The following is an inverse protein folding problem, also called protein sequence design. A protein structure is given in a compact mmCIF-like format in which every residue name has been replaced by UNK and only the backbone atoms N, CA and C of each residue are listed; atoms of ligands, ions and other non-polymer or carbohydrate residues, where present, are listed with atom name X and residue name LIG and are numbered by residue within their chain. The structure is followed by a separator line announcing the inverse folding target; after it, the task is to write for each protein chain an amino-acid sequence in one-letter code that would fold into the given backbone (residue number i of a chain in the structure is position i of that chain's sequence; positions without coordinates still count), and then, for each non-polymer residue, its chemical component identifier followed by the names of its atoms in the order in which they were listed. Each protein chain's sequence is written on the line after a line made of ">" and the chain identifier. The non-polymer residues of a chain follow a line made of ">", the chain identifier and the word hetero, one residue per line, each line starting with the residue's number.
data_IF_780564220228
#
_entry.id   IF_780564220228
#
_cell.length_a   1.000
_cell.length_b   1.000
_cell.length_c   1.000
_cell.angle_alpha   90.00
_cell.angle_beta   90.00
_cell.angle_gamma   90.00
#
_symmetry.space_group_name_H-M   'P 1'
#
loop_
_entity.id
_entity.type
_entity.pdbx_description
1 polymer ?
#
# COMPACT_ATOMS: atom_id res chain seq x y z
N UNK A 1 7.23 -18.83 -16.33
CA UNK A 1 6.72 -17.49 -16.49
C UNK A 1 8.58 -17.00 -16.91
N UNK A 2 7.94 -15.91 -16.71
CA UNK A 2 9.27 -14.72 -17.20
C UNK A 2 9.74 -13.73 -15.90
N UNK A 3 10.43 -13.43 -15.74
CA UNK A 3 10.77 -12.36 -14.86
C UNK A 3 12.02 -11.33 -15.31
N UNK A 4 11.54 -9.77 -14.78
CA UNK A 4 12.83 -9.07 -14.72
C UNK A 4 12.52 -7.97 -13.96
N UNK A 5 14.29 -8.42 -13.45
CA UNK A 5 14.76 -7.84 -11.92
C UNK A 5 14.79 -6.53 -12.17
N UNK A 6 13.98 -5.39 -11.81
CA UNK A 6 14.55 -3.63 -11.52
C UNK A 6 15.13 -3.50 -10.34
N UNK A 7 15.98 -2.91 -10.43
CA UNK A 7 17.22 -2.64 -8.95
C UNK A 7 17.81 -1.28 -8.84
N UNK A 8 17.80 -0.84 -7.69
CA UNK A 8 18.75 0.58 -7.67
C UNK A 8 20.05 -0.05 -7.55
N UNK A 9 20.76 -1.05 -7.17
CA UNK A 9 21.99 -1.39 -7.21
C UNK A 9 22.77 -2.35 -7.94
N UNK A 10 23.40 -2.45 -7.97
CA UNK A 10 24.35 -3.09 -9.05
C UNK A 10 23.96 -5.16 -8.49
N UNK A 11 24.34 -6.32 -9.59
CA UNK A 11 24.13 -7.36 -9.14
C UNK A 11 24.86 -7.66 -7.90
N UNK A 12 25.80 -7.12 -7.77
CA UNK A 12 26.56 -8.20 -6.83
C UNK A 12 26.30 -7.86 -5.01
N UNK A 13 25.89 -6.00 -5.49
CA UNK A 13 24.95 -5.27 -3.93
C UNK A 13 23.61 -6.10 -3.90
N UNK A 14 23.08 -6.61 -4.96
CA UNK A 14 21.79 -7.08 -4.91
C UNK A 14 21.38 -8.00 -3.73
N UNK A 15 20.41 -7.94 -2.82
CA UNK A 15 20.53 -8.50 -1.69
C UNK A 15 19.43 -9.67 -1.73
N UNK A 16 18.51 -9.58 -2.17
CA UNK A 16 17.66 -10.46 -3.27
C UNK A 16 17.70 -11.92 -4.00
N UNK A 17 19.17 -12.13 -4.23
CA UNK A 17 19.74 -12.79 -4.53
C UNK A 17 19.26 -14.31 -4.81
N UNK A 18 18.77 -14.84 -3.53
CA UNK A 18 18.27 -16.08 -2.59
C UNK A 18 17.16 -16.34 -3.61
N UNK A 19 16.16 -15.33 -3.02
CA UNK A 19 14.86 -15.26 -3.45
C UNK A 19 14.61 -15.46 -5.26
N UNK A 20 15.64 -14.98 -6.01
CA UNK A 20 15.70 -15.14 -7.36
C UNK A 20 15.54 -16.90 -7.70
N UNK A 21 16.53 -17.67 -6.78
CA UNK A 21 16.87 -19.16 -6.76
C UNK A 21 15.83 -19.93 -6.33
N UNK A 22 14.81 -18.99 -6.20
CA UNK A 22 13.06 -19.78 -5.59
C UNK A 22 11.80 -19.62 -6.25
N UNK A 23 12.25 -18.56 -7.62
CA UNK A 23 11.16 -18.16 -8.41
C UNK A 23 10.75 -19.79 -9.33
N UNK A 24 9.30 -19.55 -8.85
CA UNK A 24 8.97 -20.88 -9.86
C UNK A 24 8.73 -20.43 -11.51
N UNK A 25 8.79 -21.82 -11.86
CA UNK A 25 8.99 -21.95 -13.21
C UNK A 25 9.91 -20.74 -14.34
N UNK A 26 10.83 -21.08 -13.64
CA UNK A 26 11.97 -19.82 -14.57
C UNK A 26 12.44 -19.73 -16.14
N UNK A 27 11.53 -19.34 -16.83
CA UNK A 27 11.84 -19.67 -18.19
C UNK A 27 12.16 -18.75 -19.11
N UNK A 28 12.34 -17.75 -18.33
CA UNK A 28 13.24 -16.67 -18.48
C UNK A 28 13.33 -15.38 -17.63
N UNK A 29 14.67 -15.01 -17.08
CA UNK A 29 15.31 -14.12 -15.72
C UNK A 29 15.86 -12.93 -16.61
N UNK A 30 15.47 -12.14 -16.31
CA UNK A 30 16.20 -10.81 -16.98
C UNK A 30 16.50 -10.25 -15.41
N UNK A 31 18.03 -9.32 -15.75
CA UNK A 31 18.28 -8.13 -14.74
C UNK A 31 18.63 -7.06 -15.71
N UNK A 32 17.64 -5.95 -15.13
CA UNK A 32 18.34 -4.47 -15.28
C UNK A 32 19.26 -4.00 -14.98
N UNK A 33 20.61 -4.07 -16.12
CA UNK A 33 21.59 -3.76 -15.76
C UNK A 33 22.55 -4.44 -15.82
N UNK A 34 23.82 -3.96 -15.48
CA UNK A 34 25.64 -4.64 -15.80
C UNK A 34 25.31 -5.92 -15.35
N UNK A 35 26.14 -7.13 -15.95
CA UNK A 35 26.26 -8.12 -15.50
C UNK A 35 27.52 -8.86 -15.58
N UNK A 36 28.68 -9.32 -15.00
CA UNK A 36 29.81 -9.91 -15.56
C UNK A 36 29.53 -11.03 -16.42
N UNK A 37 30.42 -11.24 -17.21
CA UNK A 37 30.01 -12.81 -18.19
C UNK A 37 30.32 -14.14 -16.93
N UNK A 38 31.02 -13.61 -15.83
CA UNK A 38 31.08 -14.57 -14.56
C UNK A 38 29.58 -15.00 -13.95
N UNK A 39 29.42 -13.83 -13.33
CA UNK A 39 28.03 -13.56 -12.61
C UNK A 39 26.59 -14.24 -13.81
N UNK A 40 26.42 -13.74 -15.08
CA UNK A 40 25.69 -14.22 -15.98
C UNK A 40 25.68 -16.17 -15.91
N UNK A 41 26.96 -16.65 -15.89
CA UNK A 41 27.24 -18.31 -16.00
C UNK A 41 26.82 -18.78 -14.89
N UNK A 42 27.05 -18.06 -13.57
CA UNK A 42 27.15 -18.52 -12.35
C UNK A 42 25.08 -18.73 -12.03
N UNK A 43 25.03 -17.38 -12.46
CA UNK A 43 23.27 -17.11 -11.53
C UNK A 43 22.12 -17.64 -12.90
N UNK A 44 22.51 -17.98 -14.04
CA UNK A 44 21.93 -18.07 -14.97
C UNK A 44 20.72 -17.17 -15.58
N UNK A 45 21.21 -16.33 -15.40
CA UNK A 45 20.22 -14.44 -15.22
C UNK A 45 20.87 -13.75 -16.51
N UNK A 46 19.27 -13.42 -17.13
CA UNK A 46 20.39 -12.58 -18.58
C UNK A 46 20.66 -11.07 -18.18
N UNK A 47 21.48 -10.18 -18.73
CA UNK A 47 21.46 -8.79 -18.32
C UNK A 47 20.61 -8.46 -19.57
N UNK A 48 20.22 -7.47 -19.29
CA UNK A 48 19.13 -6.49 -20.21
C UNK A 48 19.51 -4.87 -20.38
N UNK A 49 19.79 -4.53 -20.99
CA UNK A 49 19.77 -2.99 -21.15
C UNK A 49 18.27 -2.38 -21.06
N UNK A 50 18.52 -0.97 -20.84
CA UNK A 50 17.64 -0.40 -20.63
C UNK A 50 16.48 0.11 -21.88
N UNK A 51 17.33 0.44 -22.56
CA UNK A 51 17.08 0.47 -24.43
C UNK A 51 16.25 -0.41 -24.82
N UNK A 52 16.64 -2.13 -24.44
CA UNK A 52 15.47 -3.16 -24.71
C UNK A 52 14.81 -3.25 -24.32
N UNK A 53 14.31 -2.33 -23.00
CA UNK A 53 12.93 -2.84 -22.04
C UNK A 53 11.67 -2.06 -23.06
N UNK A 54 12.24 -1.19 -24.11
CA UNK A 54 10.89 -0.20 -24.12
C UNK A 54 10.08 -1.32 -25.57
N UNK A 55 11.05 -2.28 -26.51
CA UNK A 55 10.07 -3.03 -27.10
C UNK A 55 9.74 -3.95 -26.58
N UNK A 56 9.57 -4.24 -25.28
CA UNK A 56 9.23 -5.69 -25.21
C UNK A 56 7.42 -5.75 -24.70
N UNK A 57 7.33 -6.95 -25.14
CA UNK A 57 5.40 -7.24 -24.62
C UNK A 57 5.68 -7.24 -22.85
N UNK A 58 5.67 -6.14 -21.96
CA UNK A 58 5.94 -6.37 -20.36
C UNK A 58 4.73 -7.72 -20.45
N UNK A 59 3.40 -7.67 -20.96
CA UNK A 59 2.21 -8.05 -20.41
C UNK A 59 2.78 -9.93 -19.86
N UNK A 60 3.81 -10.23 -20.88
CA UNK A 60 4.50 -11.83 -20.43
C UNK A 60 5.72 -12.03 -19.28
N UNK A 61 5.91 -11.15 -18.63
CA UNK A 61 6.57 -10.40 -17.06
C UNK A 61 5.99 -10.10 -16.01
N UNK A 62 6.72 -11.15 -15.08
CA UNK A 62 6.31 -10.19 -13.42
C UNK A 62 7.77 -9.57 -13.72
N UNK A 63 7.42 -8.65 -12.87
CA UNK A 63 8.53 -7.50 -12.56
C UNK A 63 8.56 -7.70 -11.00
N UNK A 64 10.05 -7.89 -10.84
CA UNK A 64 10.74 -7.31 -9.09
C UNK A 64 11.32 -6.58 -9.05
N UNK A 65 10.49 -5.24 -8.19
CA UNK A 65 10.92 -3.55 -8.07
C UNK A 65 11.74 -3.26 -7.19
N UNK A 66 12.82 -3.63 -7.20
CA UNK A 66 13.39 -3.15 -5.48
C UNK A 66 13.62 -1.23 -4.99
N UNK A 67 13.25 -0.86 -6.12
CA UNK A 67 13.47 0.64 -6.14
C UNK A 67 12.13 1.07 -6.45
N UNK A 68 11.69 2.09 -5.65
CA UNK A 68 10.60 2.88 -6.26
C UNK A 68 10.33 3.83 -7.32
N UNK A 69 11.60 4.64 -7.67
CA UNK A 69 12.06 5.40 -8.81
C UNK A 69 11.46 4.23 -10.49
N UNK A 70 12.16 3.08 -10.14
CA UNK A 70 11.66 2.45 -11.68
C UNK A 70 10.00 2.30 -11.71
N UNK A 71 9.17 3.22 -10.88
CA UNK A 71 8.10 3.16 -11.11
C UNK A 71 7.04 3.90 -12.46
N UNK A 72 7.86 4.79 -13.24
CA UNK A 72 7.21 5.08 -14.66
C UNK A 72 7.53 4.31 -15.48
N UNK A 73 8.72 3.44 -15.24
CA UNK A 73 9.13 2.33 -16.39
C UNK A 73 8.33 1.00 -16.01
N UNK A 74 7.76 0.73 -14.80
CA UNK A 74 6.75 -0.16 -14.24
C UNK A 74 5.55 -0.14 -14.82
N UNK A 75 4.95 1.55 -15.22
CA UNK A 75 3.82 1.87 -15.66
C UNK A 75 3.79 2.04 -17.28
N UNK A 76 4.69 1.78 -17.81
CA UNK A 76 5.38 1.82 -19.24
C UNK A 76 5.19 0.39 -19.77
N UNK A 77 5.79 -0.45 -19.31
CA UNK A 77 5.71 -1.65 -19.46
C UNK A 77 4.70 -2.52 -19.64
N UNK A 78 3.61 -2.13 -18.53
CA UNK A 78 2.05 -3.11 -18.32
C UNK A 78 2.45 -4.50 -18.08
N UNK A 79 3.26 -4.92 -17.12
CA UNK A 79 3.33 -5.93 -17.01
C UNK A 79 2.18 -6.85 -16.19
N UNK A 80 2.62 -8.16 -16.69
CA UNK A 80 1.24 -9.13 -15.71
C UNK A 80 1.17 -9.42 -14.44
N UNK A 81 2.21 -8.84 -14.08
CA UNK A 81 2.20 -8.34 -12.41
C UNK A 81 3.87 -7.80 -12.11
N UNK A 82 3.54 -6.95 -11.07
CA UNK A 82 4.13 -6.12 -10.38
C UNK A 82 4.61 -6.90 -8.82
N UNK A 83 5.84 -6.69 -8.36
CA UNK A 83 5.93 -7.31 -6.96
C UNK A 83 6.78 -6.59 -6.37
N UNK A 84 6.77 -5.67 -5.26
CA UNK A 84 7.64 -4.63 -4.97
C UNK A 84 8.35 -5.13 -3.74
N UNK A 85 9.11 -5.01 -3.53
CA UNK A 85 10.53 -5.24 -3.05
C UNK A 85 10.72 -3.86 -2.05
N UNK A 86 10.26 -3.54 -0.71
CA UNK A 86 9.81 -2.95 -0.44
C UNK A 86 11.03 -2.39 0.59
N UNK A 87 12.18 -1.52 0.72
CA UNK A 87 13.20 -1.40 1.68
C UNK A 87 13.34 0.18 2.62
N UNK A 88 13.67 0.01 3.78
CA UNK A 88 14.01 1.29 4.18
C UNK A 88 14.81 2.16 3.31
N UNK A 89 14.51 3.90 3.46
CA UNK A 89 15.03 4.66 2.98
C UNK A 89 16.84 4.38 2.75
N UNK A 90 17.47 3.86 2.03
CA UNK A 90 18.91 4.18 1.48
C UNK A 90 19.50 5.63 2.17
N UNK A 91 20.63 5.42 2.60
CA UNK A 91 21.17 6.74 2.71
C UNK A 91 21.48 7.20 1.61
N UNK A 92 21.52 8.70 1.71
CA UNK A 92 21.78 9.60 0.67
C UNK A 92 20.48 10.19 -0.16
N UNK A 93 19.60 9.41 0.11
CA UNK A 93 18.13 9.67 -0.67
C UNK A 93 17.23 10.07 0.00
N UNK A 94 16.37 11.45 -0.31
CA UNK A 94 15.26 12.08 0.25
C UNK A 94 14.21 11.13 0.57
N UNK A 95 13.61 10.85 2.29
CA UNK A 95 13.13 10.29 2.93
C UNK A 95 11.47 10.16 2.68
N UNK A 96 11.49 11.34 2.43
CA UNK A 96 9.87 12.16 2.01
C UNK A 96 9.34 11.42 0.62
N UNK A 97 10.67 11.85 -0.70
CA UNK A 97 10.25 11.22 -2.12
C UNK A 97 10.20 9.38 -2.19
N UNK A 98 11.01 9.16 -1.58
CA UNK A 98 11.47 7.28 -1.13
C UNK A 98 10.15 7.19 -0.55
N UNK A 99 10.00 7.54 0.22
CA UNK A 99 8.47 6.78 1.08
C UNK A 99 6.93 7.00 0.36
N UNK A 100 7.28 8.15 -0.03
CA UNK A 100 6.03 8.72 -1.17
C UNK A 100 5.83 7.58 -2.22
N UNK A 101 6.86 7.33 -3.36
CA UNK A 101 7.14 6.45 -4.22
C UNK A 101 7.23 5.22 -4.17
N UNK A 102 7.50 4.98 -3.06
CA UNK A 102 7.53 3.36 -2.01
C UNK A 102 6.04 2.99 -1.70
N UNK A 103 5.24 3.91 -1.33
CA UNK A 103 3.89 3.87 -1.14
C UNK A 103 2.91 3.45 -2.67
N UNK A 104 3.25 4.53 -3.77
CA UNK A 104 2.69 4.30 -5.19
C UNK A 104 3.02 3.50 -5.37
N UNK A 105 4.48 2.87 -5.87
CA UNK A 105 4.74 1.24 -6.02
C UNK A 105 4.55 0.34 -5.35
N UNK A 106 3.90 0.39 -4.04
CA UNK A 106 3.69 -0.42 -3.29
C UNK A 106 1.81 -0.78 -3.74
N UNK A 107 1.23 0.56 -3.80
CA UNK A 107 -0.29 0.96 -3.94
C UNK A 107 -0.62 -0.51 -5.18
N UNK A 108 0.33 -0.03 -6.20
CA UNK A 108 0.16 -0.50 -7.65
C UNK A 108 0.63 -1.99 -7.40
N UNK A 109 1.35 -2.74 -6.98
CA UNK A 109 2.33 -4.11 -6.84
C UNK A 109 0.40 -5.20 -6.24
N UNK A 110 1.00 -6.23 -7.42
CA UNK A 110 0.33 -7.50 -6.81
C UNK A 110 0.57 -7.81 -5.75
N UNK A 111 1.62 -8.06 -5.58
CA UNK A 111 2.31 -8.36 -4.28
C UNK A 111 3.34 -7.35 -3.72
N UNK A 112 3.13 -7.25 -1.91
CA UNK A 112 4.52 -6.20 -1.90
C UNK A 112 5.50 -7.77 -0.79
N UNK A 113 6.47 -7.27 -1.27
CA UNK A 113 7.48 -8.32 0.05
C UNK A 113 8.79 -6.87 0.86
N UNK A 114 9.22 -7.37 1.92
CA UNK A 114 9.77 -6.77 2.76
C UNK A 114 10.31 -7.43 4.08
N UNK A 115 12.26 -6.78 3.82
CA UNK A 115 12.62 -7.67 5.67
C UNK A 115 12.83 -6.86 6.56
N UNK A 116 12.03 -5.82 6.49
CA UNK A 116 11.41 -4.76 7.47
C UNK A 116 10.28 -5.22 8.40
N UNK A 117 10.39 -5.52 9.79
CA UNK A 117 9.11 -5.75 10.39
C UNK A 117 8.32 -4.83 10.28
N UNK A 118 8.83 -3.58 10.64
CA UNK A 118 7.90 -2.17 10.61
C UNK A 118 6.81 -2.07 9.50
N UNK A 119 7.66 -2.06 7.80
CA UNK A 119 7.15 -1.75 6.80
C UNK A 119 6.15 -3.09 6.46
N UNK A 120 6.07 -4.17 7.14
CA UNK A 120 5.49 -5.54 6.50
C UNK A 120 4.19 -5.48 7.44
N UNK A 121 4.12 -4.91 8.69
CA UNK A 121 2.83 -4.28 9.51
C UNK A 121 2.21 -3.22 8.92
N UNK A 122 3.26 -2.10 8.66
CA UNK A 122 2.44 -0.60 8.12
C UNK A 122 1.45 -0.99 7.09
N UNK A 123 2.34 -2.17 5.78
CA UNK A 123 1.66 -2.31 4.80
C UNK A 123 0.86 -3.40 5.07
N UNK A 124 0.44 -4.28 5.93
CA UNK A 124 -0.20 -5.05 6.26
C UNK A 124 -2.18 -4.47 6.68
N UNK A 125 -2.08 -3.48 7.03
CA UNK A 125 -2.64 -2.55 7.58
C UNK A 125 -3.31 -1.90 6.02
N UNK A 126 -2.20 -1.55 5.08
CA UNK A 126 -2.71 -0.64 3.67
C UNK A 126 -3.28 -1.66 3.11
N UNK A 127 -2.68 -2.87 2.99
CA UNK A 127 -3.28 -4.09 1.91
C UNK A 127 -3.35 -5.70 2.41
N UNK A 128 -4.10 -6.45 1.69
CA UNK A 128 -3.72 -7.64 1.94
C UNK A 128 -3.24 -8.52 1.31
N UNK A 129 -1.89 -8.80 0.10
CA UNK A 129 -0.95 -8.84 -0.26
C UNK A 129 0.34 -8.71 0.59
N UNK A 130 0.88 -8.97 1.44
CA UNK A 130 2.00 -8.63 1.89
C UNK A 130 2.24 -9.75 2.17
N UNK A 131 4.06 -10.03 2.02
CA UNK A 131 5.08 -11.21 2.26
C UNK A 131 6.25 -10.45 3.23
N UNK A 132 6.23 -11.03 4.47
CA UNK A 132 7.98 -10.67 5.10
C UNK A 132 8.65 -11.88 4.93
N UNK A 133 9.69 -11.14 3.86
CA UNK A 133 11.29 -11.71 3.54
C UNK A 133 12.17 -11.87 4.47
N UNK A 134 11.79 -12.40 5.42
CA UNK A 134 12.67 -12.64 6.67
C UNK A 134 11.82 -13.46 7.67
N UNK A 135 12.53 -14.38 7.99
CA UNK A 135 12.34 -15.49 9.17
C UNK A 135 13.83 -16.01 10.00
N UNK A 136 12.93 -16.16 11.06
CA UNK A 136 14.01 -16.77 12.25
C UNK A 136 13.43 -18.08 12.77
N UNK A 137 12.65 -18.62 11.88
CA UNK A 137 12.23 -20.42 11.56
C UNK A 137 13.37 -21.26 11.94
N UNK A 138 13.50 -21.82 12.80
CA UNK A 138 15.45 -22.71 13.08
C UNK A 138 15.02 -24.18 11.71
N UNK A 139 13.78 -24.17 11.49
CA UNK A 139 13.56 -25.53 10.97
C UNK A 139 12.83 -25.58 9.88
N UNK A 140 13.57 -26.40 8.51
CA UNK A 140 13.07 -25.85 6.84
C UNK A 140 11.47 -26.46 6.74
N UNK A 141 10.83 -26.02 6.35
CA UNK A 141 9.31 -25.69 6.40
C UNK A 141 8.86 -26.43 4.45
N UNK A 142 10.08 -26.86 3.59
CA UNK A 142 10.25 -27.14 2.69
C UNK A 142 11.09 -27.31 1.80
N UNK A 143 10.85 -28.20 0.67
CA UNK A 143 11.85 -28.65 -0.17
C UNK A 143 11.79 -28.59 -1.65
N UNK A 144 12.36 -27.84 -2.21
CA UNK A 144 12.55 -27.24 -3.27
C UNK A 144 13.08 -28.26 -4.06
N UNK A 145 13.14 -28.96 -5.45
CA UNK A 145 14.22 -29.18 -6.39
C UNK A 145 14.06 -28.83 -7.30
N UNK A 146 15.33 -28.00 -8.04
CA UNK A 146 16.08 -27.43 -9.46
C UNK A 146 16.81 -28.43 -10.05
N UNK A 147 16.62 -29.25 -11.46
CA UNK A 147 17.60 -30.37 -11.63
C UNK A 147 18.13 -30.94 -10.62
N UNK A 148 19.39 -30.92 -10.39
CA UNK A 148 20.20 -31.54 -9.19
C UNK A 148 20.93 -30.94 -8.14
N UNK A 149 20.17 -29.81 -7.91
CA UNK A 149 20.33 -28.52 -6.64
C UNK A 149 18.66 -28.91 -5.99
N UNK A 150 19.21 -29.08 -4.09
CA UNK A 150 17.96 -29.41 -3.52
C UNK A 150 18.38 -28.03 -2.42
N UNK A 151 17.51 -27.26 -2.19
CA UNK A 151 16.68 -26.30 -1.49
C UNK A 151 15.71 -26.52 -0.46
N UNK A 152 16.55 -26.80 1.27
CA UNK A 152 15.85 -26.37 1.64
C UNK A 152 15.28 -25.02 2.26
N UNK A 153 13.57 -25.25 2.22
CA UNK A 153 12.98 -23.10 1.95
C UNK A 153 12.84 -22.93 3.84
N UNK A 154 13.34 -21.87 4.49
CA UNK A 154 12.62 -21.46 5.31
C UNK A 154 10.83 -21.36 5.15
N UNK A 155 10.49 -20.52 6.28
CA UNK A 155 9.45 -20.32 6.87
C UNK A 155 8.85 -18.95 5.43
N UNK A 156 9.87 -17.94 5.16
CA UNK A 156 9.59 -17.05 4.50
C UNK A 156 9.54 -17.73 2.49
N UNK A 157 10.63 -18.22 2.90
CA UNK A 157 11.12 -18.81 1.57
C UNK A 157 9.91 -20.14 1.16
N UNK A 158 9.30 -20.30 1.85
CA UNK A 158 8.10 -21.01 1.04
C UNK A 158 6.51 -20.55 0.81
N UNK A 159 6.71 -19.23 1.70
CA UNK A 159 5.51 -18.38 1.79
C UNK A 159 5.52 -17.73 0.48
N UNK A 160 7.09 -17.49 -0.08
CA UNK A 160 7.34 -16.67 -1.27
C UNK A 160 7.12 -17.41 -2.39
N UNK A 161 7.77 -18.37 -2.53
CA UNK A 161 7.85 -19.31 -3.44
C UNK A 161 5.65 -19.44 -4.16
N UNK A 162 5.23 -19.94 -2.59
CA UNK A 162 3.39 -20.02 -2.85
C UNK A 162 3.01 -18.54 -3.27
N UNK A 163 3.22 -17.83 -2.89
CA UNK A 163 2.74 -15.72 -3.52
C UNK A 163 2.59 -15.76 -4.54
N UNK A 164 3.83 -16.07 -4.84
CA UNK A 164 4.24 -15.60 -6.41
C UNK A 164 3.85 -16.89 -7.60
N UNK A 165 3.13 -18.34 -7.00
CA UNK A 165 2.94 -18.51 -7.98
C UNK A 165 1.45 -18.91 -8.12
N UNK A 166 0.68 -18.17 -7.01
CA UNK A 166 -0.99 -18.07 -6.18
C UNK A 166 -0.93 -16.60 -7.45
N UNK A 167 -0.06 -15.95 -8.04
CA UNK A 167 -0.46 -14.81 -8.95
C UNK A 167 -1.03 -15.42 -10.10
N UNK A 168 0.32 -16.31 -10.86
CA UNK A 168 -0.32 -16.99 -11.98
C UNK A 168 -1.43 -17.86 -12.34
N UNK A 169 -1.43 -18.72 -11.47
CA UNK A 169 -2.71 -20.15 -10.58
C UNK A 169 -3.22 -19.92 -9.78
N UNK A 170 -4.28 -18.98 -9.41
CA UNK A 170 -5.37 -18.65 -8.19
C UNK A 170 -5.97 -19.85 -7.94
N UNK A 171 -6.10 -20.48 -9.25
CA UNK A 171 -7.09 -22.13 -8.63
C UNK A 171 -6.33 -23.10 -8.15
N UNK A 172 -4.83 -22.71 -8.05
CA UNK A 172 -3.92 -24.12 -7.36
C UNK A 172 -3.89 -23.75 -5.93
N UNK A 173 -4.01 -22.49 -5.53
CA UNK A 173 -4.20 -21.68 -3.73
C UNK A 173 -5.20 -22.88 -2.85
N UNK A 174 -4.66 -23.72 -3.00
CA UNK A 174 -5.51 -24.80 -2.12
C UNK A 174 -4.73 -25.02 -0.91
N UNK A 175 -5.61 -24.80 0.57
CA UNK A 175 -5.11 -25.60 1.68
C UNK A 175 -5.06 -24.46 2.62
N UNK A 176 -4.62 -23.50 2.04
CA UNK A 176 -4.61 -22.22 3.16
C UNK A 176 -3.86 -20.98 2.89
N UNK A 177 -4.40 -19.71 3.15
CA UNK A 177 -3.74 -18.36 2.78
C UNK A 177 -2.37 -19.06 3.87
N UNK A 178 -1.61 -19.08 3.12
CA UNK A 178 -0.14 -18.64 2.97
C UNK A 178 -0.09 -17.61 4.10
N UNK A 179 -0.25 -16.00 3.91
CA UNK A 179 0.03 -14.94 4.37
C UNK A 179 -0.20 -15.03 5.54
N UNK A 180 -2.14 -15.63 5.84
CA UNK A 180 -2.53 -15.46 7.02
C UNK A 180 -1.54 -16.84 7.78
N UNK A 181 -0.82 -18.02 7.40
CA UNK A 181 0.05 -19.01 8.23
C UNK A 181 1.20 -17.77 8.57
N UNK A 182 1.98 -17.13 7.45
CA UNK A 182 3.23 -16.22 7.85
C UNK A 182 2.58 -15.42 9.04
N UNK A 183 1.70 -14.88 9.25
CA UNK A 183 0.81 -13.50 10.08
C UNK A 183 0.92 -14.58 11.89
N UNK A 184 0.97 -16.07 11.41
CA UNK A 184 0.32 -16.81 12.47
C UNK A 184 1.50 -17.22 13.16
N UNK A 185 2.68 -17.53 12.52
CA UNK A 185 3.90 -17.97 12.81
C UNK A 185 4.45 -16.39 13.48
N UNK A 186 4.33 -15.34 13.02
CA UNK A 186 5.07 -14.21 13.90
C UNK A 186 4.36 -13.89 15.27
N UNK A 187 2.91 -14.10 15.23
CA UNK A 187 1.78 -13.86 16.17
C UNK A 187 2.68 -15.01 17.65
N UNK A 188 2.93 -16.29 17.30
CA UNK A 188 3.18 -17.36 18.09
C UNK A 188 5.11 -16.43 18.72
N UNK A 189 5.70 -16.50 17.54
CA UNK A 189 7.10 -16.07 17.89
C UNK A 189 7.19 -14.88 18.52
N UNK A 190 6.29 -13.67 18.95
CA UNK A 190 6.23 -12.83 19.62
C UNK A 190 5.21 -13.05 21.09
N UNK A 191 4.45 -14.20 21.11
CA UNK A 191 3.62 -14.52 22.15
C UNK A 191 4.67 -15.31 23.11
N UNK A 192 5.37 -16.04 22.35
CA UNK A 192 6.67 -16.80 23.30
C UNK A 192 7.49 -15.87 23.41
N UNK A 193 7.70 -14.86 22.95
CA UNK A 193 9.03 -13.47 23.49
C UNK A 193 8.52 -12.53 24.57
N UNK A 194 6.69 -12.61 24.64
CA UNK A 194 6.77 -12.11 25.75
C UNK A 194 7.04 -12.52 27.06
N UNK A 195 6.70 -14.20 27.12
CA UNK A 195 7.37 -14.72 28.20
C UNK A 195 9.33 -14.76 28.29
N UNK A 196 9.28 -14.54 27.37
CA UNK A 196 10.94 -14.61 27.63
C UNK A 196 11.37 -12.73 27.91
N UNK A 197 10.46 -11.89 27.56
CA UNK A 197 10.89 -10.31 27.80
C UNK A 197 9.73 -10.14 28.38
N UNK A 198 9.49 -10.21 29.33
CA UNK A 198 7.95 -9.81 30.31
C UNK A 198 7.47 -8.27 30.68
N UNK A 199 8.65 -7.52 30.70
CA UNK A 199 8.74 -6.12 31.22
C UNK A 199 9.23 -4.99 29.87
N UNK A 200 8.90 -5.72 28.98
CA UNK A 200 9.10 -5.10 27.21
C UNK A 200 7.84 -4.54 26.69
N UNK A 201 7.49 -3.69 26.79
CA UNK A 201 6.41 -3.05 25.97
C UNK A 201 6.04 -3.28 24.68
N UNK A 202 7.14 -3.10 23.78
CA UNK A 202 7.12 -3.09 22.32
C UNK A 202 6.95 -4.69 21.72
N UNK A 203 7.32 -5.56 22.49
CA UNK A 203 7.00 -7.27 22.06
C UNK A 203 5.83 -7.53 22.32
N UNK A 204 5.11 -7.28 23.36
CA UNK A 204 3.32 -7.20 23.35
C UNK A 204 2.55 -6.46 22.84
N UNK A 205 3.34 -5.16 22.22
CA UNK A 205 2.52 -4.25 21.32
C UNK A 205 2.41 -5.33 20.07
N UNK A 206 3.81 -5.73 19.78
CA UNK A 206 3.43 -6.59 18.41
C UNK A 206 3.02 -8.19 18.34
N UNK A 207 3.12 -8.88 20.12
CA UNK A 207 2.01 -9.94 19.48
C UNK A 207 0.64 -9.17 19.34
N UNK A 208 -0.10 -8.29 20.31
CA UNK A 208 -1.32 -7.22 19.94
C UNK A 208 -1.29 -7.53 18.20
N UNK A 209 -0.72 -6.89 17.78
CA UNK A 209 -0.94 -6.13 16.27
C UNK A 209 -1.12 -7.73 15.50
N UNK A 210 -0.08 -8.56 15.68
CA UNK A 210 -0.18 -9.68 15.01
C UNK A 210 -1.29 -10.31 14.87
N UNK A 211 -2.14 -10.74 16.63
CA UNK A 211 -3.43 -11.05 16.74
C UNK A 211 -4.41 -10.55 16.52
N UNK A 212 -4.35 -9.30 16.34
CA UNK A 212 -5.11 -8.49 15.93
C UNK A 212 -5.66 -8.17 14.21
N UNK A 213 -4.38 -8.84 13.59
CA UNK A 213 -4.40 -8.89 11.87
C UNK A 213 -5.19 -10.00 11.44
N UNK A 214 -4.34 -11.63 12.51
CA UNK A 214 -5.37 -12.70 12.62
C UNK A 214 -6.99 -12.82 13.18
N UNK A 215 -7.41 -11.53 13.54
CA UNK A 215 -9.17 -11.55 14.55
C UNK A 215 -8.94 -12.17 15.81
N UNK A 216 -7.84 -12.67 16.27
CA UNK A 216 -7.71 -13.30 17.60
C UNK A 216 -8.06 -12.67 18.93
N UNK A 217 -9.05 -12.64 19.61
CA UNK A 217 -9.22 -12.34 20.86
C UNK A 217 -8.67 -11.94 21.76
N UNK A 218 -7.04 -12.91 22.10
CA UNK A 218 -6.34 -12.53 22.93
C UNK A 218 -5.20 -11.33 22.48
N UNK A 219 -5.69 -10.67 20.98
CA UNK A 219 -4.81 -8.89 20.93
C UNK A 219 -5.34 -8.47 22.30
N UNK A 220 -6.19 -7.85 22.50
CA UNK A 220 -6.80 -7.40 23.65
C UNK A 220 -6.18 -7.70 24.93
N UNK A 221 -5.45 -8.55 25.47
CA UNK A 221 -4.91 -9.13 26.53
C UNK A 221 -3.65 -8.53 26.29
N UNK A 222 -2.81 -8.61 25.19
CA UNK A 222 -1.36 -8.91 25.17
C UNK A 222 -1.57 -7.07 24.58
N UNK A 223 -2.12 -6.17 24.32
CA UNK A 223 -2.26 -4.76 24.33
C UNK A 223 -2.41 -4.11 25.30
N UNK A 224 -3.76 -4.41 26.26
CA UNK A 224 -3.22 -4.16 27.80
C UNK A 224 -2.47 -3.83 28.68
N UNK A 225 -1.50 -5.43 28.17
CA UNK A 225 0.05 -5.30 29.08
C UNK A 225 1.07 -4.49 28.62
N UNK A 226 0.92 -4.50 27.13
CA UNK A 226 2.12 -3.24 26.65
C UNK A 226 1.32 -2.40 27.26
N UNK A 227 0.03 -1.77 27.18
CA UNK A 227 -0.21 -0.59 27.69
C UNK A 227 0.37 -0.38 29.17
N UNK A 228 -0.30 -1.23 30.12
CA UNK A 228 0.39 -1.17 31.56
C UNK A 228 1.79 -0.71 31.59
N UNK A 229 2.61 -1.74 30.65
CA UNK A 229 3.93 -1.52 30.82
C UNK A 229 4.15 -0.07 30.14
N UNK A 230 3.46 0.63 29.24
CA UNK A 230 3.83 1.77 28.96
C UNK A 230 3.75 3.04 29.62
N UNK A 231 2.49 2.74 30.58
CA UNK A 231 2.37 3.59 32.03
C UNK A 231 3.26 4.27 32.99
N UNK A 232 3.66 2.13 33.32
CA UNK A 232 4.57 2.34 34.51
C UNK A 232 6.38 2.22 33.69
N UNK A 233 6.72 2.93 32.97
CA UNK A 233 7.62 3.62 32.00
C UNK A 233 7.88 4.83 32.16
N UNK A 234 6.47 5.74 32.34
CA UNK A 234 6.01 7.11 31.79
C UNK A 234 6.46 7.61 30.31
N UNK A 235 6.17 6.73 29.71
CA UNK A 235 5.76 7.20 28.56
C UNK A 235 4.57 7.54 28.03
N UNK A 236 4.63 9.36 27.72
CA UNK A 236 3.82 10.39 27.40
C UNK A 236 2.70 9.85 26.67
N UNK A 237 3.29 9.30 25.19
CA UNK A 237 2.13 8.98 23.99
C UNK A 237 1.86 7.67 23.97
N UNK A 238 1.61 6.92 25.24
CA UNK A 238 0.51 5.83 25.42
C UNK A 238 -1.00 5.63 25.04
N UNK A 239 -1.47 6.89 25.54
CA UNK A 239 -2.93 7.05 24.96
C UNK A 239 -3.24 7.29 23.36
N UNK A 240 -2.10 7.52 22.42
CA UNK A 240 -2.83 7.96 21.41
C UNK A 240 -2.11 6.31 20.27
N UNK A 241 -1.02 6.00 21.17
CA UNK A 241 -0.60 5.06 20.30
C UNK A 241 -0.81 3.31 20.64
N UNK A 242 -1.48 3.74 21.90
CA UNK A 242 -1.78 2.33 22.44
C UNK A 242 -2.97 1.83 22.74
N UNK A 243 -3.96 3.24 23.64
CA UNK A 243 -5.03 3.30 24.25
C UNK A 243 -5.92 3.28 22.86
N UNK A 244 -6.02 3.88 21.96
CA UNK A 244 -6.97 4.13 20.80
C UNK A 244 -6.87 2.55 19.71
N UNK A 245 -6.13 2.16 20.01
CA UNK A 245 -5.98 0.56 19.58
C UNK A 245 -6.82 -0.28 19.69
N UNK A 246 -7.83 -0.06 21.17
CA UNK A 246 -8.46 -1.20 21.57
C UNK A 246 -9.34 -0.64 20.77
N UNK A 247 -9.80 0.81 20.39
CA UNK A 247 -10.87 0.64 19.30
C UNK A 247 -11.30 -0.04 18.62
N UNK A 248 -9.93 -0.35 17.75
CA UNK A 248 -10.04 -1.24 16.34
C UNK A 248 -9.99 -2.18 17.13
N UNK A 249 -9.42 -3.02 17.83
CA UNK A 249 -9.90 -4.48 18.76
C UNK A 249 -11.64 -4.32 18.48
N UNK A 250 -12.39 -3.67 19.15
CA UNK A 250 -13.75 -3.72 19.68
C UNK A 250 -14.37 -3.42 18.64
N UNK A 251 -14.08 -2.80 17.46
CA UNK A 251 -14.81 -2.50 16.25
C UNK A 251 -14.17 -3.66 14.80
N UNK A 252 -13.72 -4.71 15.49
CA UNK A 252 -13.27 -6.08 14.85
C UNK A 252 -14.39 -7.31 15.57
N UNK A 253 -14.63 -6.95 16.88
CA UNK A 253 -15.43 -8.47 17.41
C UNK A 253 -16.89 -7.58 17.41
N UNK A 254 -17.23 -6.74 16.61
CA UNK A 254 -18.26 -5.76 16.55
C UNK A 254 -18.80 -4.99 17.65
N UNK A 255 -18.36 -4.92 18.52
CA UNK A 255 -18.66 -3.64 19.90
C UNK A 255 -19.01 -2.46 19.47
N UNK A 256 -19.49 -1.69 18.33
CA UNK A 256 -19.14 -0.27 17.70
C UNK A 256 -19.52 0.22 19.26
N UNK A 257 -20.00 0.59 20.11
CA UNK A 257 -20.58 1.15 20.71
C UNK A 257 -19.58 1.56 21.76
N UNK A 258 -18.78 0.53 22.53
CA UNK A 258 -17.21 0.55 23.27
C UNK A 258 -15.85 0.88 22.65
N UNK A 259 -16.18 0.53 21.44
CA UNK A 259 -15.29 1.17 20.43
C UNK A 259 -14.93 2.74 19.62
N UNK A 260 -16.48 3.48 20.25
CA UNK A 260 -16.96 4.50 19.96
C UNK A 260 -15.98 5.34 21.30
N UNK A 261 -16.75 4.23 22.30
CA UNK A 261 -16.36 5.31 23.60
C UNK A 261 -14.58 5.39 23.64
N UNK A 262 -14.13 4.52 23.56
CA UNK A 262 -12.37 4.33 23.58
C UNK A 262 -11.58 5.19 22.41
N UNK A 263 -12.08 5.50 21.58
CA UNK A 263 -11.94 6.36 20.96
C UNK A 263 -11.94 7.61 21.15
N UNK A 264 -13.24 8.52 21.96
CA UNK A 264 -13.34 9.51 22.39
C UNK A 264 -12.77 10.01 23.40
N UNK A 265 -12.47 9.14 24.44
CA UNK A 265 -11.21 8.99 25.18
C UNK A 265 -9.50 9.66 25.17
N UNK A 266 -9.35 9.73 23.37
CA UNK A 266 -8.08 9.67 23.41
C UNK A 266 -8.35 11.11 21.95
N UNK A 267 -9.58 11.45 21.57
CA UNK A 267 -9.94 12.75 20.78
C UNK A 267 -9.59 13.93 21.47
N UNK A 268 -8.53 14.48 21.20
CA UNK A 268 -7.69 15.81 22.16
C UNK A 268 -7.84 16.92 21.01
N UNK A 269 -7.87 16.80 20.04
CA UNK A 269 -7.84 17.78 18.89
C UNK A 269 -9.37 17.89 18.60
N UNK A 270 -9.11 19.04 17.80
CA UNK A 270 -10.62 19.43 17.05
C UNK A 270 -11.38 18.77 16.12
N UNK A 271 -10.42 18.11 15.06
CA UNK A 271 -10.75 17.36 14.28
C UNK A 271 -10.91 16.03 14.88
N UNK A 272 -10.50 15.39 15.72
CA UNK A 272 -10.96 13.95 16.28
C UNK A 272 -11.96 13.95 16.94
N UNK A 273 -12.37 14.96 17.43
CA UNK A 273 -13.62 15.40 18.39
C UNK A 273 -14.89 15.36 17.43
N UNK A 274 -14.57 16.29 16.62
CA UNK A 274 -15.53 16.47 14.91
C UNK A 274 -15.78 14.48 14.67
N UNK A 275 -14.75 14.27 14.33
CA UNK A 275 -14.49 12.82 13.97
C UNK A 275 -15.41 11.80 14.81
N UNK A 276 -15.33 12.24 16.23
CA UNK A 276 -15.78 11.46 17.50
C UNK A 276 -17.65 11.44 17.40
N UNK A 277 -17.89 12.95 17.41
CA UNK A 277 -19.38 13.06 16.85
C UNK A 277 -20.27 12.74 15.98
N UNK A 278 -19.08 12.68 14.77
CA UNK A 278 -19.81 11.90 13.27
C UNK A 278 -19.83 10.50 13.65
N UNK A 279 -18.93 10.06 14.65
CA UNK A 279 -18.82 8.24 14.98
C UNK A 279 -20.33 7.95 15.61
N UNK A 280 -20.65 9.11 16.65
CA UNK A 280 -21.96 8.54 17.75
C UNK A 280 -23.57 9.00 16.89
N UNK A 281 -23.17 9.76 15.65
CA UNK A 281 -24.29 10.02 14.91
C UNK A 281 -24.40 8.66 13.92
N UNK A 282 -23.77 8.31 13.44
CA UNK A 282 -23.61 6.47 12.72
C UNK A 282 -24.27 5.16 13.57
N UNK A 283 -23.84 5.63 15.30
CA UNK A 283 -24.02 4.53 16.24
C UNK A 283 -25.61 4.68 16.38
N UNK A 284 -26.03 6.07 16.30
CA UNK A 284 -27.46 6.20 17.01
C UNK A 284 -28.51 5.98 15.59
N UNK A 285 -28.00 5.87 14.41
CA UNK A 285 -28.51 6.28 12.98
C UNK A 285 -28.86 4.24 12.82
N UNK A 286 -28.01 3.56 13.54
CA UNK A 286 -27.46 2.00 12.96
C UNK A 286 -27.00 2.09 11.65
N UNK A 287 -26.15 3.06 11.56
CA UNK A 287 -25.24 2.83 10.08
C UNK A 287 -23.77 1.89 10.32
N UNK A 288 -23.51 1.15 11.04
CA UNK A 288 -22.84 0.07 11.23
C UNK A 288 -21.84 0.29 10.61
N UNK A 289 -22.14 -0.27 8.94
CA UNK A 289 -20.95 -0.04 8.33
C UNK A 289 -20.06 1.28 8.56
N UNK A 290 -20.75 2.26 8.20
CA UNK A 290 -20.37 3.61 7.89
C UNK A 290 -19.15 3.94 9.51
N UNK A 291 -19.60 3.37 10.65
CA UNK A 291 -18.91 3.44 11.51
C UNK A 291 -17.63 2.70 12.18
N UNK A 292 -18.18 1.77 11.40
CA UNK A 292 -16.90 0.76 11.16
C UNK A 292 -15.90 0.97 10.55
N UNK A 293 -15.59 1.35 9.33
CA UNK A 293 -15.10 1.74 8.01
C UNK A 293 -14.10 2.67 9.31
N UNK A 294 -14.67 4.14 9.52
CA UNK A 294 -14.36 5.26 10.35
C UNK A 294 -13.29 5.01 11.33
N UNK A 295 -13.99 3.66 12.24
CA UNK A 295 -13.36 3.82 13.46
C UNK A 295 -11.85 2.72 12.88
N UNK A 296 -11.90 1.91 11.78
CA UNK A 296 -10.49 0.98 11.31
C UNK A 296 -9.61 2.82 10.80
N UNK A 297 -10.59 3.42 9.37
CA UNK A 297 -9.39 4.58 9.10
C UNK A 297 -8.93 5.37 10.50
N UNK A 298 -9.40 5.38 11.33
CA UNK A 298 -8.70 6.28 12.45
C UNK A 298 -8.00 5.28 13.13
N UNK A 299 -7.81 3.94 13.45
CA UNK A 299 -6.49 3.37 13.76
C UNK A 299 -5.57 2.88 11.86
N UNK A 300 -5.43 3.86 11.50
CA UNK A 300 -4.74 3.47 10.34
C UNK A 300 -4.73 2.04 9.58
N UNK A 301 -6.23 1.35 10.03
CA UNK A 301 -6.33 0.00 8.85
C UNK A 301 -7.03 0.02 7.87
N UNK A 302 -6.49 1.13 6.98
CA UNK A 302 -7.04 1.49 6.16
C UNK A 302 -7.86 0.04 4.85
N UNK A 303 -7.27 -0.55 4.85
CA UNK A 303 -6.86 -1.80 4.32
C UNK A 303 -8.60 -2.47 4.80
N UNK A 304 -8.89 -2.74 6.03
CA UNK A 304 -10.28 -2.92 6.42
C UNK A 304 -11.64 -2.26 6.21
N UNK A 305 -10.94 -0.70 6.03
CA UNK A 305 -11.93 0.38 6.10
C UNK A 305 -12.14 0.01 4.41
N UNK A 306 -11.20 0.29 3.98
CA UNK A 306 -11.81 -0.05 2.19
C UNK A 306 -12.41 -1.40 1.78
N UNK A 307 -12.18 -2.27 2.78
CA UNK A 307 -13.03 -3.46 2.82
C UNK A 307 -14.58 -3.37 2.60
N UNK A 308 -14.55 -2.78 3.74
CA UNK A 308 -16.45 -2.39 4.81
C UNK A 308 -16.53 -1.12 3.59
N UNK A 309 -15.91 -0.47 2.98
CA UNK A 309 -16.68 0.51 2.68
C UNK A 309 -16.82 0.55 0.61
N UNK A 310 -16.07 -0.28 0.29
CA UNK A 310 -16.71 -1.03 -1.15
C UNK A 310 -17.73 -2.13 -1.13
N UNK A 311 -18.12 -2.69 -0.53
CA UNK A 311 -19.25 -3.79 -0.40
C UNK A 311 -20.48 -2.64 0.68
N UNK A 312 -20.31 -1.40 1.04
CA UNK A 312 -21.45 -0.45 0.84
C UNK A 312 -22.25 0.01 -0.20
N UNK A 313 -23.41 -0.11 -0.02
CA UNK A 313 -24.04 0.64 -1.28
C UNK A 313 -25.02 2.10 -1.01
N UNK A 314 -24.26 2.88 -0.11
CA UNK A 314 -24.44 4.09 0.02
C UNK A 314 -24.07 4.81 -0.31
N UNK A 315 -24.66 6.62 -0.45
CA UNK A 315 -24.05 7.57 -1.06
C UNK A 315 -23.12 7.95 -0.34
N UNK A 316 -22.88 7.86 1.37
CA UNK A 316 -22.03 8.34 1.80
C UNK A 316 -20.83 7.32 2.22
N UNK A 317 -20.67 6.38 1.21
CA UNK A 317 -19.41 5.15 1.35
C UNK A 317 -18.69 5.60 0.66
N UNK A 318 -18.93 6.42 -0.73
CA UNK A 318 -18.57 6.87 -1.62
C UNK A 318 -17.45 7.85 -1.51
N UNK A 319 -17.89 9.10 -0.38
CA UNK A 319 -16.45 10.17 -0.51
C UNK A 319 -14.99 9.37 0.75
N UNK A 320 -16.00 8.32 1.95
CA UNK A 320 -14.95 7.88 2.76
C UNK A 320 -14.32 7.26 1.81
N UNK A 321 -14.81 6.16 0.95
CA UNK A 321 -13.68 5.44 -0.07
C UNK A 321 -12.56 6.06 -0.45
N UNK A 322 -12.91 7.71 -1.27
CA UNK A 322 -12.38 7.89 -1.98
C UNK A 322 -11.28 8.78 -1.28
N UNK A 323 -11.28 9.39 0.60
CA UNK A 323 -10.53 9.34 1.18
C UNK A 323 -9.28 8.62 1.33
N UNK A 324 -9.85 7.10 1.91
CA UNK A 324 -9.29 6.05 1.95
C UNK A 324 -8.76 5.55 0.82
N UNK A 325 -8.44 6.04 -0.09
CA UNK A 325 -7.79 5.47 -1.40
C UNK A 325 -6.40 6.78 -2.04
N UNK A 326 -6.87 7.75 -1.40
CA UNK A 326 -5.95 8.55 -1.47
C UNK A 326 -4.85 8.35 -0.76
N UNK A 327 -5.16 8.22 1.07
CA UNK A 327 -4.27 7.99 1.96
C UNK A 327 -3.55 6.74 2.22
N UNK A 328 -4.32 5.89 1.14
CA UNK A 328 -3.59 4.43 0.80
C UNK A 328 -2.55 4.61 -0.56
N UNK A 329 -2.30 5.75 -1.08
CA UNK A 329 -2.02 5.79 -2.50
C UNK A 329 -2.31 5.13 -3.86
N UNK A 330 -3.42 4.58 -3.32
CA UNK A 330 -4.16 3.90 -4.44
C UNK A 330 -5.09 4.81 -5.09
N UNK A 331 -3.58 5.89 -6.30
CA UNK A 331 -4.41 6.83 -6.60
C UNK A 331 -5.19 6.79 -7.79
N UNK A 332 -4.94 5.51 -8.56
CA UNK A 332 -5.71 5.33 -9.76
C UNK A 332 -7.15 4.72 -9.62
N UNK A 333 -7.16 4.39 -8.63
CA UNK A 333 -8.73 3.96 -8.22
C UNK A 333 -9.65 5.25 -7.86
N UNK A 334 -8.80 6.55 -6.94
CA UNK A 334 -9.50 7.40 -6.13
C UNK A 334 -9.95 8.14 -7.70
N UNK A 335 -9.15 8.48 -8.40
CA UNK A 335 -9.36 9.10 -9.70
C UNK A 335 -10.18 8.20 -10.93
N UNK A 336 -10.36 7.15 -10.97
CA UNK A 336 -11.79 6.43 -11.83
C UNK A 336 -12.72 6.45 -10.76
N UNK A 337 -13.08 6.38 -9.25
CA UNK A 337 -14.25 6.49 -8.83
C UNK A 337 -14.89 7.71 -9.01
N UNK A 338 -13.60 8.89 -8.88
CA UNK A 338 -14.33 10.31 -9.35
C UNK A 338 -14.62 10.24 -10.81
N UNK A 339 -14.61 10.00 -11.77
CA UNK A 339 -14.60 9.73 -12.99
C UNK A 339 -16.15 9.20 -13.03
N UNK A 340 -15.82 8.18 -12.48
CA UNK A 340 -17.61 7.41 -12.20
C UNK A 340 -18.62 8.27 -11.57
N UNK A 341 -18.33 8.77 -10.53
CA UNK A 341 -19.27 9.74 -10.26
C UNK A 341 -19.96 11.05 -10.87
N UNK A 342 -18.41 11.64 -11.91
CA UNK A 342 -19.17 12.58 -12.57
C UNK A 342 -19.87 12.03 -13.67
N UNK A 343 -19.59 10.85 -14.11
CA UNK A 343 -20.64 10.63 -15.59
C UNK A 343 -22.23 10.14 -14.55
N UNK A 344 -22.11 9.41 -13.66
CA UNK A 344 -23.36 9.40 -12.84
C UNK A 344 -23.90 10.43 -12.75
N UNK A 345 -23.54 11.86 -12.19
CA UNK A 345 -24.25 13.03 -12.05
C UNK A 345 -24.44 13.93 -13.29
N UNK A 346 -23.98 13.38 -14.82
CA UNK A 346 -24.32 13.68 -15.94
C UNK A 346 -25.54 12.99 -16.94
N UNK A 347 -25.82 11.72 -16.30
CA UNK A 347 -26.94 11.22 -16.96
C UNK A 347 -28.51 11.54 -16.00
N UNK A 348 -27.91 11.62 -14.52
CA UNK A 348 -28.97 12.22 -13.74
C UNK A 348 -29.42 13.57 -14.27
N UNK A 349 -29.37 14.37 -15.22
CA UNK A 349 -29.89 15.74 -15.70
C UNK A 349 -30.76 15.48 -16.95
N UNK A 350 -31.37 14.54 -17.83
CA UNK A 350 -32.10 14.29 -19.42
C UNK A 350 -33.51 13.47 -18.25
N UNK A 351 -34.22 14.68 -17.92
CA UNK A 351 -35.74 14.10 -18.07
C UNK A 351 -36.47 14.42 -19.27
N UNK A 352 -36.87 13.61 -19.65
CA UNK A 352 -37.61 13.43 -21.13
C UNK A 352 -39.16 13.88 -20.95
N UNK A 353 -40.24 15.06 -20.79
CA UNK A 353 -41.01 15.34 -21.18
C UNK A 353 -41.84 14.87 -21.98
N UNK A 354 -43.32 14.45 -22.78
CA UNK A 354 -43.83 14.34 -23.31
C UNK A 354 -44.11 15.20 -24.02
N UNK A 355 -43.77 15.19 -25.34
CA UNK A 355 -43.80 16.66 -26.16
C UNK A 355 -42.64 16.89 -27.06
N UNK A 356 -41.32 16.09 -27.26
CA UNK A 356 -40.33 16.13 -28.27
C UNK A 356 -39.62 17.33 -27.99
N UNK A 357 -39.75 18.45 -27.05
CA UNK A 357 -39.20 20.23 -26.83
C UNK A 357 -38.08 19.62 -25.20
N UNK A 358 -36.60 19.54 -26.06
CA UNK A 358 -35.50 19.40 -25.12
C UNK A 358 -35.48 20.99 -25.04
N UNK A 359 -35.32 20.96 -22.95
CA UNK A 359 -35.17 22.10 -22.24
C UNK A 359 -33.33 22.46 -22.30
N UNK A 360 -32.71 22.71 -22.88
CA UNK A 360 -31.46 23.42 -22.54
C UNK A 360 -31.86 23.97 -21.60
N UNK A 361 -31.60 23.75 -20.00
CA UNK A 361 -32.01 24.92 -18.82
C UNK A 361 -30.26 25.29 -18.81
N UNK A 362 -30.16 27.11 -19.40
CA UNK A 362 -29.09 27.92 -19.42
C UNK A 362 -29.50 27.81 -17.63
N UNK A 363 -28.12 28.28 -17.45
CA UNK A 363 -27.02 29.04 -16.46
C UNK A 363 -28.05 28.75 -15.33
N UNK A 364 -27.70 27.65 -14.37
CA UNK A 364 -27.40 27.35 -13.27
C UNK A 364 -26.97 26.29 -12.38
N UNK A 365 -25.35 26.24 -12.34
CA UNK A 365 -24.47 25.16 -11.50
C UNK A 365 -25.44 24.06 -11.24
N UNK A 366 -25.61 22.75 -11.56
CA UNK A 366 -25.94 21.55 -10.58
C UNK A 366 -26.08 21.57 -9.38
N UNK A 367 -27.26 20.96 -8.63
CA UNK A 367 -27.56 20.67 -6.97
C UNK A 367 -26.31 20.18 -6.74
N UNK A 368 -25.65 19.59 -7.32
CA UNK A 368 -24.03 18.74 -6.80
C UNK A 368 -23.33 19.17 -6.88
N UNK A 369 -23.11 21.12 -7.58
CA UNK A 369 -22.67 22.04 -7.36
C UNK A 369 -22.60 22.63 -5.99
N UNK A 370 -24.15 22.56 -5.80
CA UNK A 370 -24.15 23.42 -4.58
C UNK A 370 -24.29 22.23 -3.05
N UNK A 371 -24.38 20.94 -3.60
CA UNK A 371 -24.07 20.37 -2.43
C UNK A 371 -22.42 20.32 -2.27
N UNK A 372 -21.82 20.08 -2.87
CA UNK A 372 -20.10 20.87 -2.79
C UNK A 372 -19.52 22.14 -2.57
N UNK A 373 -20.38 23.06 -3.04
CA UNK A 373 -20.27 24.48 -2.35
C UNK A 373 -20.85 24.95 -0.43
N UNK A 374 -21.08 24.02 -0.23
CA UNK A 374 -21.20 24.06 1.24
C UNK A 374 -20.63 22.74 2.22
N UNK A 375 -20.20 22.33 1.38
CA UNK A 375 -18.97 21.11 2.05
C UNK A 375 -17.63 21.43 1.14
N UNK A 376 -17.08 22.35 1.71
CA UNK A 376 -15.66 22.61 1.76
C UNK A 376 -15.09 20.81 1.57
N UNK A 377 -14.47 20.01 0.24
CA UNK A 377 -13.79 19.25 0.20
C UNK A 377 -12.38 19.47 0.99
N UNK A 378 -12.60 18.73 2.68
CA UNK A 378 -11.52 19.22 3.15
C UNK A 378 -10.22 18.87 2.81
N UNK A 379 -8.95 19.99 2.35
CA UNK A 379 -7.91 19.01 2.05
C UNK A 379 -7.25 18.05 3.41
N UNK A 380 -7.57 16.51 2.81
CA UNK A 380 -7.56 15.96 4.02
C UNK A 380 -6.36 15.09 3.50
N UNK A 381 -5.09 15.04 4.12
CA UNK A 381 -3.83 14.68 3.32
C UNK A 381 -2.59 15.44 3.05
N UNK A 382 -3.25 17.10 3.06
CA UNK A 382 -2.52 18.29 2.06
C UNK A 382 -2.46 18.27 0.78
N UNK A 383 -2.79 17.10 0.49
CA UNK A 383 -3.05 16.73 -1.12
C UNK A 383 -4.19 17.31 -2.03
N UNK A 384 -3.80 17.90 -2.96
CA UNK A 384 -5.54 18.16 -4.15
C UNK A 384 -5.47 17.26 -4.67
N UNK A 385 -6.98 16.92 -5.25
CA UNK A 385 -6.80 16.11 -6.51
C UNK A 385 -5.78 16.62 -7.05
N UNK A 386 -5.79 17.96 -8.20
CA UNK A 386 -4.95 18.14 -9.01
C UNK A 386 -3.05 17.68 -9.18
N UNK A 387 -2.82 18.05 -7.98
CA UNK A 387 -1.69 16.92 -7.61
C UNK A 387 -1.28 15.85 -7.91
N UNK A 388 -2.78 15.08 -7.61
CA UNK A 388 -2.73 13.33 -8.14
C UNK A 388 -2.21 13.02 -9.43
N UNK A 389 -3.58 13.89 -9.97
CA UNK A 389 -3.20 13.90 -11.62
C UNK A 389 -2.05 14.57 -12.20
N UNK A 390 -1.68 14.99 -11.61
CA UNK A 390 -0.11 16.00 -12.41
C UNK A 390 0.78 14.79 -11.81
N UNK A 391 0.81 14.47 -10.69
CA UNK A 391 2.11 12.59 -10.04
C UNK A 391 1.46 11.86 -11.36
N UNK A 392 0.17 11.49 -10.98
CA UNK A 392 0.19 10.42 -12.28
C UNK A 392 -0.02 10.40 -13.71
N UNK A 393 0.25 11.83 -13.87
CA UNK A 393 0.43 12.01 -15.95
C UNK A 393 2.23 12.10 -15.44
N UNK A 394 2.79 12.65 -14.18
CA UNK A 394 4.52 12.31 -14.96
C UNK A 394 4.65 10.90 -14.56
N UNK A 395 4.13 9.93 -13.75
CA UNK A 395 4.23 8.79 -13.56
C UNK A 395 4.17 7.96 -14.95
N UNK A 396 2.91 8.39 -15.88
CA UNK A 396 2.59 7.92 -16.78
C UNK A 396 3.53 8.49 -18.05
N UNK A 397 4.97 9.36 -18.03
CA UNK A 397 5.64 9.50 -19.39
C UNK A 397 4.96 10.85 -19.73
N UNK A 398 3.90 11.76 -18.99
CA UNK A 398 2.89 12.72 -19.90
C UNK A 398 3.22 14.33 -19.22
N UNK A 399 4.65 14.13 -19.29
CA UNK A 399 4.61 15.17 -18.51
C UNK A 399 4.04 17.05 -18.85
N UNK A 400 3.75 17.09 -20.00
CA UNK A 400 3.06 18.14 -20.34
C UNK A 400 1.39 18.21 -20.17
N UNK A 401 0.91 16.86 -19.65
CA UNK A 401 -0.28 17.03 -18.91
C UNK A 401 -0.07 17.21 -17.31
N UNK A 402 1.62 16.81 -16.88
CA UNK A 402 1.11 17.08 -15.53
C UNK A 402 1.51 18.17 -15.07
N UNK A 403 2.80 19.18 -15.56
CA UNK A 403 2.66 20.36 -15.79
C UNK A 403 1.52 21.51 -15.61
N UNK A 404 0.50 21.22 -16.51
CA UNK A 404 -0.66 21.34 -16.92
C UNK A 404 -1.74 21.51 -15.36
N UNK A 405 -1.55 20.37 -14.84
CA UNK A 405 -2.49 19.79 -13.80
C UNK A 405 -1.40 20.55 -12.15
N UNK A 406 -0.44 20.72 -12.08
CA UNK A 406 0.17 21.44 -11.11
C UNK A 406 0.10 22.64 -11.26
N UNK A 407 0.11 23.49 -12.49
CA UNK A 407 -0.27 24.81 -12.72
C UNK A 407 -1.87 25.63 -12.39
N UNK A 408 -2.59 24.40 -12.39
CA UNK A 408 -3.85 24.55 -11.72
C UNK A 408 -4.14 24.88 -10.00
N UNK A 409 -2.85 24.12 -9.50
CA UNK A 409 -2.62 24.13 -8.53
C UNK A 409 -2.05 25.43 -7.82
N UNK A 410 -1.45 25.84 -8.43
CA UNK A 410 -0.77 27.58 -8.51
C UNK A 410 -1.91 28.54 -8.73
N UNK A 411 -2.81 28.13 -9.55
CA UNK A 411 -3.99 29.21 -10.03
C UNK A 411 -4.57 28.98 -8.64
N UNK A 412 -5.37 27.80 -7.73
CA UNK A 412 -5.87 27.98 -6.67
C UNK A 412 -5.16 28.46 -5.44
N UNK A 413 -3.93 29.28 -5.23
CA UNK A 413 -3.66 29.53 -4.40
C UNK A 413 -2.31 28.35 -3.80
N UNK A 414 -1.71 27.47 -4.15
CA UNK A 414 -0.80 26.42 -3.49
C UNK A 414 0.58 26.49 -4.34
N UNK A 415 1.18 25.95 -3.62
CA UNK A 415 2.93 26.08 -4.24
C UNK A 415 3.76 25.15 -5.46
N UNK A 416 2.84 25.97 -6.39
CA UNK A 416 3.34 24.74 -7.65
C UNK A 416 5.00 24.87 -7.72
N UNK A 417 6.04 25.66 -7.37
CA UNK A 417 7.19 25.36 -6.81
C UNK A 417 7.87 24.44 -6.41
N UNK A 418 7.00 23.82 -5.44
CA UNK A 418 7.14 22.23 -4.69
C UNK A 418 7.10 21.72 -5.97
N UNK A 419 6.32 21.46 -6.47
CA UNK A 419 5.49 20.32 -7.06
C UNK A 419 6.30 19.98 -8.50
N UNK A 420 7.15 20.94 -8.84
CA UNK A 420 8.16 21.33 -10.00
C UNK A 420 9.16 20.56 -9.58
N UNK A 421 9.81 21.26 -8.09
CA UNK A 421 11.14 20.67 -7.56
C UNK A 421 11.17 19.32 -7.69
N UNK A 422 10.01 18.60 -7.09
CA UNK A 422 9.99 17.06 -6.79
C UNK A 422 9.54 16.32 -8.27
N UNK A 423 9.12 17.07 -9.08
CA UNK A 423 9.01 16.13 -10.14
C UNK A 423 10.99 16.55 -11.12
N UNK A 424 11.68 17.14 -10.81
CA UNK A 424 12.71 17.36 -11.39
C UNK A 424 13.91 16.45 -10.64
N UNK A 425 13.44 16.27 -9.10
CA UNK A 425 14.13 15.55 -8.33
C UNK A 425 13.80 13.79 -9.03
N UNK A 426 12.39 13.69 -8.98
CA UNK A 426 12.29 12.43 -10.00
C UNK A 426 12.72 12.10 -10.82
N UNK A 427 13.03 13.35 -12.27
CA UNK A 427 13.58 12.97 -12.89
C UNK A 427 14.88 12.37 -13.05
N UNK A 428 15.70 13.41 -11.88
CA UNK A 428 17.20 13.28 -11.33
C UNK A 428 17.25 11.94 -11.08
N UNK A 429 16.27 11.33 -10.38
CA UNK A 429 16.54 9.91 -9.51
C UNK A 429 16.22 8.96 -10.71
N UNK A 430 15.58 8.97 -11.79
CA UNK A 430 15.55 8.09 -12.44
C UNK A 430 16.69 7.83 -13.72
N UNK A 431 17.05 9.37 -14.01
CA UNK A 431 18.85 9.37 -14.27
C UNK A 431 19.55 8.77 -13.65
N UNK A 432 19.61 8.88 -12.85
CA UNK A 432 21.07 8.17 -11.80
C UNK A 432 20.68 6.39 -12.38
N UNK A 433 19.57 6.19 -12.11
CA UNK A 433 19.10 4.26 -12.05
C UNK A 433 19.37 3.68 -13.48
N UNK A 434 19.26 5.00 -14.19
CA UNK A 434 19.20 4.62 -16.05
C UNK A 434 20.92 4.92 -16.38
N UNK A 435 21.50 6.14 -15.83
CA UNK A 435 22.78 6.39 -16.48
C UNK A 435 24.07 5.34 -15.23
N UNK A 436 23.66 4.83 -14.23
CA UNK A 436 24.52 3.99 -12.96
C UNK A 436 24.47 2.42 -14.18
N UNK A 437 23.03 2.23 -14.91
CA UNK A 437 23.65 1.29 -15.64
C UNK A 437 24.34 0.90 -16.97
N UNK A 438 24.26 2.38 -17.67
CA UNK A 438 25.15 2.05 -18.70
C UNK A 438 26.63 2.58 -18.39
N UNK A 439 27.38 3.45 -17.24
CA UNK A 439 28.68 3.63 -17.13
C UNK A 439 29.61 2.18 -16.27
N UNK A 440 28.68 0.83 -16.20
CA UNK A 440 29.25 -0.22 -16.02
C UNK A 440 29.93 -0.90 -17.07
N UNK A 441 29.80 -0.42 -18.27
CA UNK A 441 30.12 -0.76 -19.62
C UNK A 441 31.94 -0.14 -19.83
N UNK A 442 32.21 0.56 -19.40
CA UNK A 442 33.62 1.45 -20.13
C UNK A 442 34.83 0.46 -19.31
#
# INVERSE_FOLDING_TARGET
>A
MNYLILSRVSWEEYPYKRLLDLLPERADICFAGGMTPEQQACSGIRPVALTELNTWDGGSFTLLVSSPYWLPDVLALQPAYTVALLEPCPEGENEIMWEKYSALLAARADLVGTVSERLYLEQNLCRPRVVYLSGDYPLSCGLLRRGERLFFLSDYEEVWTRALTGLWQPACSGAGDWLVIQRRLRADFYVSMCGKMPHQPTVHYLAATYLYLLGDEAAERYLAKSFELMLLHDYTDCLHSHYRFFSAIEAKKGNLALAVAQYEITAFTEEERSTAVQMRRWLDSGDSGLLQAELYRVNEDVAEAIRVLENLPCPEAQPLLLQNYIASFQWEKALQLQRLAALSSSEAGVIPLPGGAVLQGGGMPPASTVLLAGTEIPSYGGVQLPVIEGTMHLLHGRRHAAIRSFLRVAGAGGEARTLFAEMADLEEAVGRLKGGADDEQG
#
